data_IF_255108452826
#
_entry.id   IF_255108452826
#
_cell.length_a   1.000
_cell.length_b   1.000
_cell.length_c   1.000
_cell.angle_alpha   90.00
_cell.angle_beta   90.00
_cell.angle_gamma   90.00
#
_symmetry.space_group_name_H-M   'P 1'
#
loop_
_entity.id
_entity.type
_entity.pdbx_description
1 polymer ?
#
# COMPACT_ATOMS: atom_id res chain seq x y z
N UNK A 1 26.58 -9.29 11.67
CA UNK A 1 24.93 -9.87 10.80
C UNK A 1 24.50 -8.63 10.39
N UNK A 2 23.59 -7.96 9.28
CA UNK A 2 23.15 -6.93 9.57
C UNK A 2 21.92 -7.12 10.32
N UNK A 3 21.54 -6.57 11.28
CA UNK A 3 20.93 -7.01 12.05
C UNK A 3 19.12 -6.85 12.05
N UNK A 4 19.63 -5.93 10.63
CA UNK A 4 17.74 -5.16 10.21
C UNK A 4 17.75 -6.29 8.43
N UNK A 5 18.38 -6.39 8.11
CA UNK A 5 18.24 -7.69 6.74
C UNK A 5 17.17 -8.03 6.53
N UNK A 6 17.45 -9.49 7.66
CA UNK A 6 15.96 -10.90 7.96
C UNK A 6 14.80 -9.83 8.21
N UNK A 7 14.73 -8.93 9.05
CA UNK A 7 13.52 -8.36 9.26
C UNK A 7 12.44 -7.76 7.67
N UNK A 8 13.76 -6.76 7.52
CA UNK A 8 13.25 -5.92 6.26
C UNK A 8 12.81 -7.24 5.04
N UNK A 9 13.54 -8.52 4.98
CA UNK A 9 13.23 -9.47 4.02
C UNK A 9 12.08 -10.15 4.44
N UNK A 10 11.47 -10.41 5.29
CA UNK A 10 10.34 -10.88 5.90
C UNK A 10 9.28 -9.87 5.90
N UNK A 11 9.58 -8.45 5.63
CA UNK A 11 8.45 -7.82 5.52
C UNK A 11 7.97 -7.90 3.90
N UNK A 12 9.53 -7.90 2.56
CA UNK A 12 9.20 -7.88 1.29
C UNK A 12 8.52 -9.07 1.30
N UNK A 13 8.91 -10.22 1.55
CA UNK A 13 8.09 -11.36 1.57
C UNK A 13 6.59 -11.38 1.49
N UNK A 14 6.03 -10.65 2.80
CA UNK A 14 4.80 -11.00 3.15
C UNK A 14 4.04 -9.87 2.26
N UNK A 15 4.50 -8.94 1.61
CA UNK A 15 4.44 -7.54 0.62
C UNK A 15 3.62 -8.25 -0.61
N UNK A 16 4.65 -9.16 -1.20
CA UNK A 16 4.87 -9.79 -2.01
C UNK A 16 3.31 -10.60 -2.48
N UNK A 17 2.87 -10.58 -1.52
CA UNK A 17 1.19 -11.04 -1.52
C UNK A 17 0.26 -10.21 -2.22
N UNK A 18 0.51 -8.69 -2.19
CA UNK A 18 0.12 -8.00 -3.09
C UNK A 18 0.08 -8.30 -4.85
N UNK A 19 0.80 -8.74 -5.19
CA UNK A 19 0.75 -9.39 -6.42
C UNK A 19 -0.30 -10.26 -6.66
N UNK A 20 -0.73 -11.07 -5.28
CA UNK A 20 -1.89 -11.83 -6.07
C UNK A 20 -3.20 -11.68 -5.35
N UNK A 21 -3.12 -10.43 -4.53
CA UNK A 21 -4.35 -9.75 -4.08
C UNK A 21 -4.91 -8.93 -4.99
N UNK A 22 -6.23 -9.41 -5.95
CA UNK A 22 -6.98 -9.23 -7.16
C UNK A 22 -8.09 -8.11 -6.76
N UNK A 23 -8.08 -6.67 -7.18
CA UNK A 23 -8.93 -5.71 -7.21
C UNK A 23 -10.63 -6.24 -8.08
N UNK A 24 -11.21 -5.18 -7.96
CA UNK A 24 -12.24 -5.07 -8.71
C UNK A 24 -12.20 -4.50 -10.16
N UNK A 25 -10.73 -3.91 -10.02
CA UNK A 25 -10.58 -3.32 -11.03
C UNK A 25 -10.09 -4.15 -12.22
N UNK A 26 -10.51 -4.31 -13.81
CA UNK A 26 -9.60 -4.85 -14.75
C UNK A 26 -8.95 -3.97 -15.36
N UNK A 27 -7.91 -5.02 -16.53
CA UNK A 27 -7.12 -4.34 -17.28
C UNK A 27 -7.99 -4.03 -18.77
N UNK A 28 -7.94 -3.55 -19.43
CA UNK A 28 -8.16 -3.14 -20.71
C UNK A 28 -8.86 -4.54 -21.80
N UNK A 29 -8.33 -5.71 -21.26
CA UNK A 29 -8.51 -7.30 -21.43
C UNK A 29 -9.71 -7.56 -21.32
N UNK A 30 -9.78 -7.31 -20.15
CA UNK A 30 -10.85 -8.15 -18.84
C UNK A 30 -9.81 -9.00 -18.02
N UNK A 31 -8.73 -9.00 -17.91
CA UNK A 31 -8.51 -9.64 -16.63
C UNK A 31 -8.03 -8.85 -15.59
N UNK A 32 -8.62 -9.43 -14.27
CA UNK A 32 -8.60 -8.50 -12.90
C UNK A 32 -7.53 -8.26 -12.59
N UNK A 33 -7.44 -6.97 -12.51
CA UNK A 33 -5.63 -6.44 -11.93
C UNK A 33 -5.45 -6.70 -10.05
N UNK A 34 -4.34 -6.65 -10.17
CA UNK A 34 -3.83 -6.85 -8.76
C UNK A 34 -3.57 -5.58 -8.21
N UNK A 35 -3.35 -5.83 -6.75
CA UNK A 35 -3.06 -4.16 -6.25
C UNK A 35 -1.44 -3.46 -6.26
N UNK A 36 -0.78 -4.77 -6.44
CA UNK A 36 0.39 -3.98 -6.85
C UNK A 36 0.56 -3.64 -7.79
N UNK A 37 -0.43 -4.11 -9.34
CA UNK A 37 -0.16 -3.70 -10.44
C UNK A 37 -0.94 -1.84 -10.41
N UNK A 38 -1.78 -2.22 -9.51
CA UNK A 38 -2.79 -0.85 -9.35
C UNK A 38 -1.55 0.41 -8.58
N UNK A 39 -1.14 -0.15 -7.80
CA UNK A 39 0.13 0.72 -7.15
C UNK A 39 1.09 1.06 -8.21
N UNK A 40 1.51 0.33 -8.55
CA UNK A 40 1.98 0.72 -9.67
C UNK A 40 1.79 1.96 -11.09
N UNK A 41 0.86 1.63 -11.20
CA UNK A 41 0.07 2.55 -12.56
C UNK A 41 0.02 3.91 -11.74
N UNK A 42 -0.20 3.66 -10.44
CA UNK A 42 -0.83 4.92 -9.47
C UNK A 42 0.44 5.81 -9.21
N UNK A 43 1.55 5.00 -8.81
CA UNK A 43 2.72 6.01 -8.77
C UNK A 43 3.13 6.44 -10.72
N UNK A 44 2.90 5.68 -11.88
CA UNK A 44 3.17 6.82 -13.29
C UNK A 44 2.33 7.21 -13.33
N UNK A 45 1.49 7.21 -12.96
CA UNK A 45 0.49 8.86 -12.70
C UNK A 45 1.19 9.77 -12.20
N UNK A 46 1.44 9.82 -10.81
CA UNK A 46 1.95 10.73 -10.28
C UNK A 46 3.18 11.20 -10.69
N UNK A 47 4.12 10.35 -11.51
CA UNK A 47 5.46 11.08 -12.38
C UNK A 47 5.06 11.94 -13.43
N UNK A 48 3.85 11.56 -14.09
CA UNK A 48 3.81 12.26 -15.29
C UNK A 48 2.86 13.36 -14.97
N UNK A 49 2.24 13.57 -14.24
CA UNK A 49 1.40 14.96 -13.79
C UNK A 49 2.08 15.69 -12.73
N UNK A 50 2.89 15.44 -12.05
CA UNK A 50 4.10 15.99 -11.20
C UNK A 50 4.15 17.52 -11.27
N UNK A 51 4.72 17.50 -12.39
CA UNK A 51 5.22 18.85 -13.56
C UNK A 51 4.51 19.71 -13.30
N UNK A 52 2.89 19.57 -13.35
CA UNK A 52 1.60 20.68 -13.21
C UNK A 52 1.78 20.90 -11.85
N UNK A 53 1.92 20.07 -10.58
CA UNK A 53 1.58 19.99 -9.39
C UNK A 53 3.13 20.95 -8.88
N UNK A 54 3.79 22.12 -8.94
CA UNK A 54 5.07 22.11 -7.84
C UNK A 54 5.11 22.39 -6.79
N UNK A 55 3.85 22.60 -6.22
CA UNK A 55 3.71 22.84 -4.55
C UNK A 55 3.57 21.52 -4.22
N UNK A 56 3.95 20.68 -4.76
CA UNK A 56 3.81 19.08 -4.51
C UNK A 56 5.38 18.30 -3.87
N UNK A 57 5.21 17.65 -2.97
CA UNK A 57 6.14 17.25 -2.20
C UNK A 57 6.42 15.64 -3.03
N UNK A 58 6.51 15.28 -4.63
CA UNK A 58 6.45 14.40 -5.25
C UNK A 58 7.44 13.19 -4.53
N UNK A 59 8.38 13.19 -3.60
CA UNK A 59 8.96 12.07 -3.02
C UNK A 59 7.93 11.25 -2.17
N UNK A 60 7.34 12.46 -1.25
CA UNK A 60 6.32 11.99 -0.63
C UNK A 60 5.36 11.05 -0.85
N UNK A 61 4.63 11.83 -2.20
CA UNK A 61 3.68 11.69 -2.59
C UNK A 61 3.97 9.93 -3.34
N UNK A 62 4.98 9.64 -3.63
CA UNK A 62 5.04 8.46 -4.33
C UNK A 62 4.99 7.24 -2.92
N UNK A 63 6.12 7.87 -2.11
CA UNK A 63 6.05 6.91 -0.98
C UNK A 63 4.37 6.60 -0.63
N UNK A 64 4.10 7.61 -0.59
CA UNK A 64 2.15 7.27 -0.04
C UNK A 64 1.26 6.25 -1.15
N UNK A 65 1.62 6.86 -2.48
CA UNK A 65 0.69 5.72 -3.27
C UNK A 65 1.32 4.51 -3.17
N UNK A 66 2.71 4.21 -3.22
CA UNK A 66 3.37 3.00 -3.02
C UNK A 66 2.79 1.91 -1.33
N UNK A 67 2.61 2.68 -0.48
CA UNK A 67 2.49 1.98 0.62
C UNK A 67 0.54 1.91 1.34
N UNK A 68 -0.10 2.58 0.55
CA UNK A 68 -1.66 2.75 0.80
C UNK A 68 -2.39 1.79 1.01
N UNK A 69 -2.28 0.62 0.13
CA UNK A 69 -2.59 -0.60 -0.14
C UNK A 69 -2.23 -1.76 0.87
N UNK A 70 -0.95 -1.43 1.44
CA UNK A 70 -0.15 -2.90 2.14
C UNK A 70 -1.18 -3.63 2.68
N UNK A 71 -1.82 -2.95 3.26
CA UNK A 71 -2.88 -3.92 4.51
C UNK A 71 -3.71 -4.84 3.45
N UNK A 72 -3.93 -4.89 2.23
CA UNK A 72 -4.72 -5.65 1.61
C UNK A 72 -3.61 -7.05 1.67
N UNK A 73 -2.34 -7.10 1.75
CA UNK A 73 -1.38 -8.01 1.61
C UNK A 73 -2.20 -9.30 2.88
N UNK A 74 -2.87 -8.83 3.76
CA UNK A 74 -2.86 -9.70 4.89
C UNK A 74 -4.66 -10.33 4.73
N UNK A 75 -5.40 -9.67 4.22
CA UNK A 75 -6.66 -9.99 3.98
C UNK A 75 -7.59 -9.12 3.11
N UNK A 76 -6.67 -9.15 1.54
CA UNK A 76 -7.43 -8.84 0.34
C UNK A 76 -7.88 -7.35 0.18
N UNK A 77 -8.37 -6.98 -1.22
CA UNK A 77 -9.11 -5.89 -1.16
C UNK A 77 -10.74 -6.19 -1.14
N UNK A 78 -11.30 -4.98 -0.51
CA UNK A 78 -12.36 -5.18 -0.07
C UNK A 78 -13.31 -4.19 -1.09
N UNK A 79 -13.95 -4.38 -1.85
CA UNK A 79 -14.75 -3.28 -3.20
C UNK A 79 -15.45 -2.39 -2.53
N UNK A 80 -15.15 -0.84 -2.59
CA UNK A 80 -16.10 0.00 -2.02
C UNK A 80 -17.47 -0.33 -1.96
N UNK A 81 -18.19 -1.11 -2.84
CA UNK A 81 -19.34 -1.56 -2.93
C UNK A 81 -19.73 -2.51 -1.84
N UNK A 82 -19.10 -2.98 -1.37
CA UNK A 82 -19.01 -4.74 -0.47
C UNK A 82 -18.69 -4.42 0.78
N UNK A 83 -18.10 -2.78 0.69
CA UNK A 83 -17.73 -2.50 2.03
C UNK A 83 -19.17 -2.42 3.11
N UNK A 84 -19.36 -2.85 4.47
CA UNK A 84 -20.19 -2.40 5.56
C UNK A 84 -19.96 -1.56 6.36
N UNK A 85 -20.98 -0.54 5.79
CA UNK A 85 -21.21 0.29 6.42
C UNK A 85 -21.27 1.07 8.17
N UNK A 86 -21.11 -0.41 8.96
CA UNK A 86 -21.06 -0.92 9.86
C UNK A 86 -19.11 -0.92 10.63
N UNK A 87 -19.04 -1.34 9.67
CA UNK A 87 -17.23 -1.81 9.81
C UNK A 87 -16.84 -0.22 9.30
N UNK A 88 -15.74 0.16 10.14
CA UNK A 88 -14.67 1.50 9.83
C UNK A 88 -13.46 0.34 8.97
N UNK A 89 -13.72 0.16 7.69
CA UNK A 89 -13.19 -0.46 7.31
C UNK A 89 -11.34 0.10 7.25
N UNK A 90 -11.20 1.17 7.70
CA UNK A 90 -9.64 2.22 7.42
C UNK A 90 -9.06 1.60 9.25
N UNK A 91 -9.84 1.40 10.15
CA UNK A 91 -9.52 0.81 10.96
C UNK A 91 -8.69 -0.52 11.20
N UNK A 92 -9.67 -1.94 10.19
CA UNK A 92 -9.28 -2.74 9.99
C UNK A 92 -7.83 -2.82 9.20
N UNK A 93 -7.45 -1.94 8.05
CA UNK A 93 -6.53 -2.00 7.30
C UNK A 93 -5.71 -1.23 7.83
N UNK A 94 -5.68 -0.45 9.07
CA UNK A 94 -4.43 0.13 9.93
C UNK A 94 -4.05 -1.28 10.79
N UNK A 95 -4.95 -1.90 11.24
CA UNK A 95 -4.67 -2.77 12.01
C UNK A 95 -3.35 -4.41 11.10
N UNK A 96 -3.88 -4.38 10.08
CA UNK A 96 -3.14 -5.60 8.85
C UNK A 96 -1.59 -4.80 8.53
N UNK A 97 -1.54 -3.60 8.00
CA UNK A 97 -0.97 -2.63 8.12
C UNK A 97 0.03 -2.83 9.48
N UNK A 98 -0.45 -2.77 10.15
CA UNK A 98 0.91 -2.90 11.79
C UNK A 98 1.37 -4.19 11.99
N UNK A 99 0.38 -4.99 11.84
CA UNK A 99 0.66 -6.82 11.80
C UNK A 99 1.85 -6.38 10.43
N UNK A 100 1.71 -6.56 9.46
CA UNK A 100 2.90 -6.37 7.94
C UNK A 100 4.18 -5.71 8.49
N UNK A 101 3.95 -4.27 8.99
CA UNK A 101 5.11 -4.09 9.11
C UNK A 101 5.91 -4.26 10.32
N UNK A 102 5.42 -4.83 11.23
CA UNK A 102 5.80 -5.45 12.79
C UNK A 102 6.88 -5.83 12.72
N UNK A 103 7.87 -6.62 11.87
CA UNK A 103 9.31 -7.27 11.44
C UNK A 103 9.81 -5.56 11.46
N UNK A 104 9.71 -4.64 11.07
CA UNK A 104 10.65 -3.47 10.02
C UNK A 104 11.38 -2.78 11.45
N UNK A 105 12.34 -2.65 11.21
CA UNK A 105 13.02 -1.41 12.59
C UNK A 105 12.60 -0.12 12.39
N UNK A 106 12.39 0.29 13.84
CA UNK A 106 11.79 1.15 14.42
C UNK A 106 10.96 2.40 13.66
N UNK A 107 12.28 2.94 12.86
CA UNK A 107 12.66 3.94 11.88
C UNK A 107 11.67 3.45 10.79
N UNK A 108 11.68 2.20 10.08
CA UNK A 108 10.95 2.40 8.87
C UNK A 108 9.66 1.86 9.32
N UNK A 109 9.39 1.22 10.39
CA UNK A 109 7.72 1.07 10.62
C UNK A 109 7.19 2.50 11.23
N UNK A 110 7.81 3.40 11.73
CA UNK A 110 7.17 4.87 12.06
C UNK A 110 7.26 5.57 11.02
N UNK A 111 8.23 5.61 9.84
CA UNK A 111 7.89 6.05 8.82
C UNK A 111 6.80 5.71 7.63
N UNK A 112 6.56 4.63 7.53
CA UNK A 112 5.16 3.83 6.89
C UNK A 112 4.05 4.21 7.54
N UNK A 113 4.27 4.20 8.79
CA UNK A 113 3.00 4.09 9.54
C UNK A 113 2.20 5.58 9.30
N UNK A 114 2.98 6.73 9.44
CA UNK A 114 2.71 7.90 10.01
C UNK A 114 2.43 8.66 8.18
N UNK A 115 3.50 7.76 7.05
CA UNK A 115 2.74 7.91 5.63
C UNK A 115 1.49 7.61 5.56
N UNK A 116 1.05 5.85 6.13
CA UNK A 116 -0.50 5.65 5.87
C UNK A 116 -1.25 6.51 6.57
N UNK A 117 -1.16 7.17 7.62
CA UNK A 117 -1.71 7.75 8.60
C UNK A 117 -2.23 9.22 8.34
N UNK A 118 -1.54 9.45 6.97
CA UNK A 118 -1.70 11.20 5.97
C UNK A 118 -2.45 10.74 5.06
N UNK A 119 -2.40 9.18 4.70
CA UNK A 119 -3.24 9.19 3.26
C UNK A 119 -4.73 9.03 3.66
N UNK A 120 -5.30 8.41 4.93
CA UNK A 120 -6.31 8.28 5.59
C UNK A 120 -7.21 9.01 6.36
#
# INVERSE_FOLDING_TARGET
MNDQLEPTLDFLRAAEQLKNTLRSGHTSTGRPESTAEHTWRLCLMVMLFAPDYPDVDVLRLLKMCLIHDLGEALHGDIPAVDQDPAVDKSVEERAHLLELIAPLPADRHAEILALWDEYN
#
